data_IF_167535686396
#
_entry.id   IF_167535686396
#
_cell.length_a   1.000
_cell.length_b   1.000
_cell.length_c   1.000
_cell.angle_alpha   90.00
_cell.angle_beta   90.00
_cell.angle_gamma   90.00
#
_symmetry.space_group_name_H-M   'P 1'
#
loop_
_entity.id
_entity.type
_entity.pdbx_description
1 polymer ?
#
# COMPACT_ATOMS: atom_id res chain seq x y z
N UNK A 1 8.75 18.49 16.57
CA UNK A 1 8.12 18.11 14.91
C UNK A 1 6.54 17.88 14.89
N UNK A 2 6.04 18.72 15.56
CA UNK A 2 4.51 18.28 15.66
C UNK A 2 4.50 19.76 14.12
N UNK A 3 3.13 19.19 13.68
CA UNK A 3 2.81 20.08 12.31
C UNK A 3 3.63 19.55 11.16
N UNK A 4 5.28 18.68 11.18
CA UNK A 4 5.69 18.45 9.80
C UNK A 4 4.38 17.32 9.45
N UNK A 5 5.11 17.08 8.07
CA UNK A 5 3.95 16.08 6.98
C UNK A 5 5.44 15.25 6.45
N UNK A 6 5.16 14.27 5.70
CA UNK A 6 5.69 12.89 5.20
C UNK A 6 5.23 12.46 4.05
N UNK A 7 5.51 12.21 2.80
CA UNK A 7 4.68 11.12 2.29
C UNK A 7 5.64 10.05 1.95
N UNK A 8 4.88 9.21 2.10
CA UNK A 8 5.40 7.52 1.43
C UNK A 8 4.43 6.89 0.66
N UNK A 9 4.73 5.93 0.11
CA UNK A 9 4.53 5.31 -1.02
C UNK A 9 4.19 3.75 -0.55
N UNK A 10 3.61 3.03 -0.18
CA UNK A 10 3.38 1.48 0.10
C UNK A 10 3.14 0.62 -1.38
N UNK A 11 4.23 -0.22 -1.82
CA UNK A 11 4.36 -1.07 -2.83
C UNK A 11 3.77 -2.40 -2.50
N UNK A 12 3.32 -3.22 -3.40
CA UNK A 12 2.58 -4.41 -3.52
C UNK A 12 2.96 -5.12 -4.65
N UNK A 13 3.37 -6.27 -4.61
CA UNK A 13 3.77 -7.36 -6.64
C UNK A 13 2.86 -8.55 -6.03
N UNK A 14 2.74 -8.63 -7.34
CA UNK A 14 2.34 -10.71 -7.13
C UNK A 14 1.88 -10.91 -8.99
N UNK A 15 2.32 -12.26 -8.71
CA UNK A 15 2.07 -12.81 -10.25
C UNK A 15 0.86 -13.16 -10.20
N UNK A 16 -0.19 -13.12 -9.30
CA UNK A 16 -1.85 -13.67 -9.35
C UNK A 16 -1.51 -14.80 -8.10
N UNK A 17 -2.73 -15.90 -8.10
CA UNK A 17 -2.51 -16.65 -7.29
C UNK A 17 -3.20 -18.02 -7.95
N UNK A 18 -2.38 -19.18 -7.48
CA UNK A 18 -2.57 -20.43 -8.34
C UNK A 18 -2.94 -21.37 -7.15
N UNK A 19 -3.45 -22.54 -7.42
CA UNK A 19 -3.54 -23.70 -7.08
C UNK A 19 -3.35 -24.58 -8.13
N UNK A 20 -1.57 -25.51 -8.40
CA UNK A 20 -1.01 -26.07 -8.98
C UNK A 20 -1.40 -25.28 -10.20
N UNK A 21 -1.78 -25.75 -10.81
CA UNK A 21 -1.59 -25.22 -12.28
C UNK A 21 -3.00 -24.01 -12.64
N UNK A 22 -4.00 -24.21 -11.95
CA UNK A 22 -5.16 -23.14 -12.44
C UNK A 22 -5.02 -22.14 -11.61
N UNK A 23 -5.58 -21.09 -12.40
CA UNK A 23 -5.10 -20.17 -12.16
C UNK A 23 -6.85 -19.74 -11.18
N UNK A 24 -5.95 -18.80 -9.87
CA UNK A 24 -7.15 -19.06 -8.78
C UNK A 24 -7.62 -17.43 -8.98
N UNK A 25 -6.94 -16.80 -9.10
CA UNK A 25 -7.02 -15.04 -9.22
C UNK A 25 -5.95 -14.31 -10.14
N UNK A 26 -6.52 -13.59 -11.11
CA UNK A 26 -5.20 -12.71 -11.72
C UNK A 26 -4.11 -11.98 -10.82
N UNK A 27 -3.53 -11.61 -11.86
CA UNK A 27 -2.12 -10.75 -10.79
C UNK A 27 -2.82 -9.40 -10.73
N UNK A 28 -3.27 -9.01 -11.95
CA UNK A 28 -4.22 -7.31 -11.90
C UNK A 28 -5.21 -7.78 -10.46
N UNK A 29 -6.37 -8.64 -10.56
CA UNK A 29 -7.04 -8.32 -9.54
C UNK A 29 -6.13 -8.56 -8.35
N UNK A 30 -5.17 -9.28 -7.74
CA UNK A 30 -4.71 -10.11 -6.31
C UNK A 30 -4.28 -8.23 -6.05
N UNK A 31 -2.95 -7.86 -7.01
CA UNK A 31 -2.87 -6.43 -6.92
C UNK A 31 -3.56 -5.72 -6.57
N UNK A 32 -4.70 -5.55 -6.97
CA UNK A 32 -5.60 -4.71 -6.53
C UNK A 32 -6.19 -4.94 -4.88
N UNK A 33 -6.93 -5.83 -5.05
CA UNK A 33 -6.89 -6.58 -3.51
C UNK A 33 -6.03 -6.12 -2.18
N UNK A 34 -4.47 -6.33 -2.66
CA UNK A 34 -3.47 -6.06 -2.11
C UNK A 34 -3.59 -4.73 -1.89
N UNK A 35 -3.87 -4.24 -2.37
CA UNK A 35 -3.31 -2.25 -2.46
C UNK A 35 -4.96 -1.69 -1.50
N UNK A 36 -6.10 -2.23 -2.12
CA UNK A 36 -6.96 -2.35 -0.66
C UNK A 36 -7.17 -2.42 0.39
N UNK A 37 -6.13 -3.64 0.25
CA UNK A 37 -5.95 -4.27 2.12
C UNK A 37 -5.06 -3.29 2.54
N UNK A 38 -3.81 -2.65 2.08
CA UNK A 38 -2.99 -1.85 2.35
C UNK A 38 -3.78 -0.33 2.89
N UNK A 39 -4.59 -0.18 1.35
CA UNK A 39 -5.00 1.84 1.90
C UNK A 39 -6.21 1.38 3.40
N UNK A 40 -6.90 0.21 3.46
CA UNK A 40 -7.77 -0.03 4.64
C UNK A 40 -7.35 -0.21 5.97
N UNK A 41 -6.36 -0.89 5.98
CA UNK A 41 -5.42 -1.34 7.07
C UNK A 41 -4.66 0.57 7.49
N UNK A 42 -3.85 1.27 6.57
CA UNK A 42 -3.40 2.60 6.92
C UNK A 42 -3.97 3.47 7.55
N UNK A 43 -5.37 3.91 6.17
CA UNK A 43 -5.83 4.78 6.24
C UNK A 43 -6.75 5.57 7.40
N UNK A 44 -6.44 6.21 7.83
CA UNK A 44 -7.09 7.36 9.59
C UNK A 44 -6.10 6.99 10.86
N UNK A 45 -4.99 6.09 10.65
CA UNK A 45 -4.53 5.62 11.41
C UNK A 45 -3.85 6.50 12.58
N UNK A 46 -4.17 6.27 13.96
CA UNK A 46 -2.68 6.78 14.55
C UNK A 46 -2.13 5.66 15.02
N UNK A 47 -0.55 5.95 14.88
CA UNK A 47 0.47 5.41 15.16
C UNK A 47 1.62 5.77 16.20
N UNK A 48 2.10 5.32 17.37
CA UNK A 48 3.13 5.95 17.84
C UNK A 48 4.67 5.91 17.92
N UNK A 49 5.09 6.91 17.46
CA UNK A 49 6.54 6.72 16.97
C UNK A 49 7.72 6.95 18.09
N UNK A 50 8.38 6.34 18.04
CA UNK A 50 9.44 5.68 19.05
C UNK A 50 10.32 6.92 19.20
N UNK A 51 10.06 7.37 20.40
CA UNK A 51 10.76 8.39 21.03
C UNK A 51 9.63 9.71 21.30
N UNK A 52 8.52 8.89 21.16
CA UNK A 52 7.56 10.10 21.71
C UNK A 52 6.49 10.90 20.34
N UNK A 53 5.83 11.39 20.38
CA UNK A 53 4.43 11.60 19.66
C UNK A 53 3.59 10.69 18.60
N UNK A 54 2.83 11.13 18.06
CA UNK A 54 1.78 10.19 17.47
C UNK A 54 2.00 10.63 15.80
N UNK A 55 1.92 9.86 14.91
CA UNK A 55 1.88 10.17 13.67
C UNK A 55 0.02 9.41 12.79
N UNK A 56 -0.30 10.53 12.59
CA UNK A 56 -1.86 10.22 11.79
C UNK A 56 -1.33 10.13 10.27
N UNK A 57 -1.96 9.31 9.81
CA UNK A 57 -1.93 8.49 8.48
C UNK A 57 -3.53 8.99 7.73
N UNK A 58 -3.02 9.14 6.24
CA UNK A 58 -4.27 9.43 5.38
C UNK A 58 -3.72 8.60 3.84
N UNK A 59 -4.40 8.21 3.65
CA UNK A 59 -4.52 7.63 1.91
C UNK A 59 -4.94 8.92 1.28
N UNK A 60 -4.39 9.23 0.01
CA UNK A 60 -3.74 10.07 -0.75
C UNK A 60 -4.37 9.55 -2.28
N UNK A 61 -4.50 8.05 -2.55
CA UNK A 61 -4.51 7.38 -3.87
C UNK A 61 -3.94 6.32 -4.25
N UNK A 62 -4.17 5.85 -4.95
CA UNK A 62 -3.52 4.21 -5.61
C UNK A 62 -3.59 4.48 -6.93
N UNK A 63 -2.37 3.31 -7.57
CA UNK A 63 -2.43 3.02 -9.02
C UNK A 63 -2.05 2.11 -8.88
N UNK A 64 -2.63 1.23 -10.03
CA UNK A 64 -2.15 -0.51 -10.59
C UNK A 64 -0.83 -0.24 -12.24
N UNK A 65 -0.40 -1.10 -11.76
CA UNK A 65 0.77 -1.03 -12.82
C UNK A 65 0.83 -2.27 -13.48
N UNK A 66 1.06 -3.14 -14.41
CA UNK A 66 2.26 -3.85 -14.76
C UNK A 66 3.46 -3.98 -14.38
N UNK A 67 4.11 -5.00 -13.63
CA UNK A 67 5.78 -5.31 -13.56
C UNK A 67 6.25 -5.14 -14.75
N UNK A 68 7.02 -4.08 -14.88
CA UNK A 68 8.00 -3.92 -15.67
C UNK A 68 9.29 -5.28 -15.89
N UNK A 69 9.65 -6.25 -14.82
CA UNK A 69 10.50 -6.36 -14.61
C UNK A 69 9.99 -8.14 -14.62
N UNK A 70 9.01 -8.52 -14.32
CA UNK A 70 8.00 -9.75 -14.51
C UNK A 70 7.39 -9.86 -15.11
N UNK A 71 7.50 -10.54 -16.36
CA UNK A 71 6.40 -10.64 -17.24
C UNK A 71 4.83 -11.13 -16.65
N UNK A 72 3.59 -10.19 -16.46
CA UNK A 72 2.38 -11.33 -16.09
C UNK A 72 2.50 -10.69 -14.66
N UNK A 73 3.34 -10.23 -14.10
CA UNK A 73 3.27 -9.73 -12.66
C UNK A 73 2.47 -8.30 -13.17
N UNK A 74 1.92 -8.24 -11.57
CA UNK A 74 1.20 -6.52 -11.43
C UNK A 74 1.76 -6.13 -10.15
N UNK A 75 1.63 -4.61 -9.71
CA UNK A 75 1.63 -3.66 -8.78
C UNK A 75 1.25 -2.71 -8.72
N UNK A 76 1.16 -2.74 -7.31
CA UNK A 76 0.05 -1.77 -6.79
C UNK A 76 0.66 -0.75 -5.96
N UNK A 77 0.32 0.60 -6.25
CA UNK A 77 0.91 1.50 -5.23
C UNK A 77 -0.09 2.61 -4.17
N UNK A 78 0.45 2.24 -3.68
CA UNK A 78 -0.48 3.59 -2.02
C UNK A 78 0.09 4.61 -1.63
N UNK A 79 -0.46 5.60 -1.98
CA UNK A 79 0.46 6.74 -1.73
C UNK A 79 -0.59 7.57 -0.04
N UNK A 80 0.39 7.99 1.00
CA UNK A 80 -0.02 7.99 2.17
C UNK A 80 0.36 9.50 2.28
N UNK A 81 0.01 10.60 3.16
CA UNK A 81 0.55 11.64 4.01
C UNK A 81 0.28 10.96 5.08
N UNK A 82 1.80 11.35 6.19
CA UNK A 82 1.54 11.33 7.38
C UNK A 82 1.78 12.88 8.27
N UNK A 83 1.29 12.86 8.94
CA UNK A 83 1.48 14.07 9.93
C UNK A 83 1.75 13.75 10.82
N UNK A 84 2.68 14.35 11.49
CA UNK A 84 3.46 14.47 12.60
C UNK A 84 2.59 15.31 14.15
N UNK A 85 1.94 14.32 15.00
CA UNK A 85 1.50 15.33 16.06
C UNK A 85 2.46 15.34 17.40
N UNK A 86 2.34 16.02 18.16
CA UNK A 86 3.42 16.62 19.21
C UNK A 86 2.74 15.33 20.43
#
# INVERSE_FOLDING_TARGET
MDGAESIVAVHGFTAGVRRGKKLIETAEDHAGRIGDAIARALDGKRLPLEGGGTVRIRWTGSQLLQDAQEAGGFHTVQNFQMRHLA
#
